data_IF_852699891416
#
_entry.id   IF_852699891416
#
_cell.length_a   1.000
_cell.length_b   1.000
_cell.length_c   1.000
_cell.angle_alpha   90.00
_cell.angle_beta   90.00
_cell.angle_gamma   90.00
#
_symmetry.space_group_name_H-M   'P 1'
#
loop_
_entity.id
_entity.type
_entity.pdbx_description
1 polymer ?
#
# COMPACT_ATOMS: atom_id res chain seq x y z
N UNK A 1 -48.71 6.43 -27.34
CA UNK A 1 -48.09 6.40 -26.12
C UNK A 1 -47.05 5.69 -25.70
N UNK A 2 -47.34 4.45 -25.87
CA UNK A 2 -46.28 3.28 -25.36
C UNK A 2 -45.17 2.91 -26.28
N UNK A 3 -44.76 3.48 -27.24
CA UNK A 3 -44.11 3.42 -28.13
C UNK A 3 -42.78 4.41 -27.52
N UNK A 4 -43.21 6.22 -27.45
CA UNK A 4 -42.92 6.84 -27.17
C UNK A 4 -42.15 6.70 -25.32
N UNK A 5 -42.89 5.94 -24.28
CA UNK A 5 -42.12 5.98 -23.35
C UNK A 5 -41.47 4.92 -23.11
N UNK A 6 -41.59 3.37 -24.39
CA UNK A 6 -40.39 2.57 -24.40
C UNK A 6 -39.33 3.43 -25.20
N UNK A 7 -38.93 4.53 -26.37
CA UNK A 7 -38.29 5.08 -26.74
C UNK A 7 -37.26 5.69 -25.82
N UNK A 8 -37.99 6.34 -24.89
CA UNK A 8 -37.27 7.22 -23.69
C UNK A 8 -36.64 6.01 -22.84
N UNK A 9 -37.11 4.74 -21.91
CA UNK A 9 -36.88 3.94 -21.14
C UNK A 9 -35.54 3.65 -21.70
N UNK A 10 -35.68 3.32 -22.90
CA UNK A 10 -34.34 2.85 -23.59
C UNK A 10 -33.37 3.78 -23.82
N UNK A 11 -33.72 5.24 -24.20
CA UNK A 11 -32.50 6.20 -23.96
C UNK A 11 -31.93 6.53 -22.66
N UNK A 12 -32.53 6.06 -21.37
CA UNK A 12 -32.38 5.67 -20.00
C UNK A 12 -31.47 5.26 -19.50
N UNK A 13 -31.89 3.87 -20.22
CA UNK A 13 -31.21 2.76 -19.56
C UNK A 13 -29.45 2.55 -20.64
N UNK A 14 -30.13 3.13 -22.20
CA UNK A 14 -28.49 3.19 -22.67
C UNK A 14 -27.86 4.86 -21.85
N UNK A 15 -27.87 5.49 -21.51
CA UNK A 15 -27.50 6.88 -20.52
C UNK A 15 -26.88 6.21 -19.10
N UNK A 16 -27.57 5.45 -18.39
CA UNK A 16 -27.14 4.76 -17.20
C UNK A 16 -26.18 3.90 -17.53
N UNK A 17 -25.80 3.13 -18.59
CA UNK A 17 -24.85 1.44 -19.02
C UNK A 17 -23.86 2.82 -19.60
N UNK A 18 -24.03 3.47 -20.20
CA UNK A 18 -23.26 4.37 -20.97
C UNK A 18 -22.22 4.90 -19.83
N UNK A 19 -23.07 5.53 -18.78
CA UNK A 19 -22.36 6.48 -17.53
C UNK A 19 -21.45 5.30 -16.91
N UNK A 20 -22.37 4.23 -16.67
CA UNK A 20 -21.61 2.99 -15.77
C UNK A 20 -20.71 2.63 -16.66
N UNK A 21 -20.68 2.11 -17.84
CA UNK A 21 -19.39 1.70 -18.52
C UNK A 21 -18.16 2.72 -18.64
N UNK A 22 -18.83 4.58 -18.40
CA UNK A 22 -17.05 5.43 -18.75
C UNK A 22 -16.62 5.30 -16.84
N UNK A 23 -17.37 4.80 -16.21
CA UNK A 23 -16.79 4.98 -14.61
C UNK A 23 -16.26 3.60 -14.60
N UNK A 24 -16.46 2.28 -15.38
CA UNK A 24 -15.68 1.15 -15.22
C UNK A 24 -14.85 1.70 -16.55
N UNK A 25 -13.46 1.65 -15.28
CA UNK A 25 -12.08 1.66 -15.92
C UNK A 25 -11.73 2.36 -17.45
N UNK A 26 -11.91 3.79 -17.54
CA UNK A 26 -11.35 4.20 -18.24
C UNK A 26 -9.59 4.28 -18.01
N UNK A 27 -9.01 3.80 -17.70
CA UNK A 27 -7.75 3.38 -17.17
C UNK A 27 -6.83 5.00 -18.17
N UNK A 28 -7.25 6.01 -17.63
CA UNK A 28 -6.12 6.99 -18.46
C UNK A 28 -4.82 6.56 -18.43
N UNK A 29 -4.28 6.56 -19.88
CA UNK A 29 -2.95 5.92 -20.92
C UNK A 29 -1.87 6.87 -19.53
N UNK A 30 -1.06 6.42 -19.34
CA UNK A 30 0.32 7.45 -18.73
C UNK A 30 0.42 8.25 -19.92
N UNK A 31 0.10 8.68 -20.71
CA UNK A 31 0.64 9.48 -22.00
C UNK A 31 -0.48 10.90 -21.83
N UNK A 32 -1.79 10.50 -21.36
CA UNK A 32 -2.61 11.68 -21.35
C UNK A 32 -2.47 12.13 -19.61
N UNK A 33 -1.60 11.84 -18.93
CA UNK A 33 -1.42 12.39 -17.70
C UNK A 33 -0.71 13.16 -17.49
N UNK A 34 -0.58 14.37 -16.89
CA UNK A 34 0.54 15.61 -16.16
C UNK A 34 1.10 14.67 -15.34
N UNK A 35 2.03 14.26 -15.17
CA UNK A 35 2.81 13.82 -13.67
C UNK A 35 3.54 14.71 -13.13
N UNK A 36 3.35 15.85 -13.28
CA UNK A 36 3.78 17.48 -12.55
C UNK A 36 2.78 17.54 -11.82
N UNK A 37 1.05 16.57 -11.94
CA UNK A 37 0.10 16.86 -11.19
C UNK A 37 -0.19 16.24 -10.00
N UNK A 38 1.58 15.37 -9.68
CA UNK A 38 1.33 14.21 -8.59
C UNK A 38 2.86 14.30 -7.54
N UNK A 39 2.50 14.15 -6.80
CA UNK A 39 3.29 13.69 -5.26
C UNK A 39 3.31 12.37 -4.61
N UNK A 40 4.52 11.79 -4.54
CA UNK A 40 4.57 10.50 -3.96
C UNK A 40 4.51 10.95 -2.44
N UNK A 41 3.43 10.20 -1.67
CA UNK A 41 3.34 10.05 0.11
C UNK A 41 3.89 8.57 0.12
N UNK A 42 3.56 8.70 1.68
CA UNK A 42 4.52 7.39 2.75
C UNK A 42 3.34 6.34 2.72
N UNK A 43 2.61 5.46 1.17
CA UNK A 43 1.47 4.47 1.15
C UNK A 43 1.88 3.98 0.09
N UNK A 44 2.00 2.61 0.44
CA UNK A 44 2.62 1.63 -0.42
C UNK A 44 2.07 0.90 -0.85
N UNK A 45 0.50 0.44 -1.24
CA UNK A 45 0.39 -0.48 -1.90
C UNK A 45 -1.05 -0.04 -2.41
N UNK A 46 -1.48 -0.59 -3.89
CA UNK A 46 -2.80 -0.53 -4.52
C UNK A 46 -3.04 -1.83 -5.11
N UNK A 47 -4.20 -2.13 -5.33
CA UNK A 47 -4.77 -3.86 -5.84
C UNK A 47 -5.23 -2.59 -7.26
N UNK A 48 -4.60 -3.93 -8.35
CA UNK A 48 -5.12 -3.41 -9.33
C UNK A 48 -5.42 -4.61 -10.64
N UNK A 49 -6.29 -4.70 -11.03
CA UNK A 49 -7.22 -5.54 -11.62
C UNK A 49 -6.31 -5.38 -13.00
N UNK A 50 -6.54 -4.52 -13.75
CA UNK A 50 -6.14 -3.84 -15.14
C UNK A 50 -5.25 -3.98 -15.77
N UNK A 51 -3.64 -4.54 -15.34
CA UNK A 51 -2.79 -5.22 -15.62
C UNK A 51 -2.75 -6.22 -17.03
N UNK A 52 -3.65 -6.86 -17.31
CA UNK A 52 -3.39 -8.42 -17.52
C UNK A 52 -3.16 -7.74 -19.48
N UNK A 53 -4.32 -6.58 -19.58
CA UNK A 53 -4.25 -6.29 -21.17
C UNK A 53 -3.16 -5.60 -21.76
N UNK A 54 -1.97 -4.95 -20.96
CA UNK A 54 -1.00 -4.38 -21.41
C UNK A 54 -0.08 -5.46 -21.31
N UNK A 55 0.42 -6.25 -20.69
CA UNK A 55 1.36 -7.08 -20.51
C UNK A 55 1.15 -7.91 -21.80
N UNK A 56 0.42 -8.59 -22.32
CA UNK A 56 0.25 -9.55 -23.93
C UNK A 56 0.67 -8.58 -24.53
N UNK A 57 0.79 -7.50 -24.97
CA UNK A 57 0.55 -6.56 -26.28
C UNK A 57 2.24 -6.14 -26.68
N UNK A 58 3.13 -5.31 -25.68
CA UNK A 58 4.33 -4.81 -26.05
C UNK A 58 5.12 -5.38 -25.40
N UNK A 59 6.27 -5.97 -25.62
CA UNK A 59 7.48 -6.64 -25.43
C UNK A 59 8.62 -6.09 -25.29
N UNK A 60 8.48 -4.86 -24.98
CA UNK A 60 10.02 -3.96 -24.39
C UNK A 60 9.58 -3.22 -23.06
N UNK A 61 9.21 -3.28 -22.01
CA UNK A 61 9.47 -2.37 -20.96
C UNK A 61 11.38 -1.91 -20.87
N UNK A 62 11.45 -0.47 -20.43
CA UNK A 62 12.73 -0.06 -20.45
C UNK A 62 12.63 -0.01 -18.84
N UNK A 63 13.89 -0.90 -18.70
CA UNK A 63 14.80 -1.52 -17.36
C UNK A 63 14.37 0.52 -16.44
N UNK A 64 14.00 0.47 -15.04
CA UNK A 64 14.49 1.79 -14.71
C UNK A 64 13.21 2.47 -14.99
N UNK A 65 12.46 2.55 -15.91
CA UNK A 65 11.25 3.47 -16.50
C UNK A 65 10.28 3.09 -14.93
N UNK A 66 9.86 4.42 -14.57
CA UNK A 66 8.24 3.87 -14.29
C UNK A 66 7.12 4.20 -14.89
N UNK A 67 6.71 3.02 -14.23
CA UNK A 67 4.81 2.72 -14.94
C UNK A 67 3.90 3.26 -14.08
N UNK A 68 3.02 4.01 -14.42
CA UNK A 68 2.20 5.04 -14.25
C UNK A 68 1.07 4.06 -14.14
N UNK A 69 -0.24 3.53 -13.41
CA UNK A 69 -1.49 3.41 -13.33
C UNK A 69 -2.60 3.56 -12.51
N UNK A 70 -3.63 4.07 -13.08
CA UNK A 70 -4.84 4.29 -11.93
C UNK A 70 -5.16 3.32 -10.94
N UNK A 71 -5.72 3.36 -10.26
CA UNK A 71 -6.10 2.33 -8.81
C UNK A 71 -7.65 1.94 -9.32
N UNK A 72 -7.99 0.51 -8.67
CA UNK A 72 -9.33 0.08 -9.19
C UNK A 72 -10.28 0.84 -7.88
N UNK A 73 -11.04 1.33 -8.88
CA UNK A 73 -12.65 1.96 -7.56
C UNK A 73 -11.98 2.98 -7.06
N UNK A 74 -10.80 3.75 -7.59
CA UNK A 74 -10.49 5.22 -6.95
C UNK A 74 -10.07 6.04 -8.22
N UNK A 75 -10.63 7.17 -8.10
CA UNK A 75 -10.45 8.13 -8.89
C UNK A 75 -8.71 8.56 -9.13
N UNK A 76 -8.98 8.41 -10.02
CA UNK A 76 -7.25 8.75 -10.90
C UNK A 76 -7.02 10.16 -10.68
N UNK A 77 -7.44 11.12 -11.17
CA UNK A 77 -7.34 12.54 -10.69
C UNK A 77 -6.93 12.74 -8.92
N UNK A 78 -7.25 12.01 -8.34
CA UNK A 78 -6.78 11.99 -6.70
C UNK A 78 -5.77 11.23 -6.44
N UNK A 79 -5.49 10.13 -7.10
CA UNK A 79 -4.46 9.03 -7.10
C UNK A 79 -4.08 7.96 -7.98
N UNK A 80 -3.05 8.02 -7.99
CA UNK A 80 -2.21 7.14 -9.04
C UNK A 80 -1.08 6.00 -8.59
N UNK A 81 -1.26 4.94 -8.96
CA UNK A 81 -0.09 3.81 -8.39
C UNK A 81 1.22 3.81 -9.45
N UNK A 82 2.09 3.59 -9.07
CA UNK A 82 3.63 3.43 -9.81
C UNK A 82 4.14 2.27 -9.12
N UNK A 83 4.81 1.77 -10.70
CA UNK A 83 6.05 0.55 -10.36
C UNK A 83 7.02 0.81 -10.76
N UNK A 84 8.29 0.41 -11.20
CA UNK A 84 9.60 0.26 -11.62
C UNK A 84 9.96 -1.46 -12.23
N UNK A 85 9.46 -1.63 -13.27
CA UNK A 85 9.79 -2.99 -14.10
C UNK A 85 11.28 -3.08 -14.71
N UNK A 86 11.59 -4.04 -13.64
CA UNK A 86 13.04 -4.84 -13.92
C UNK A 86 12.72 -6.34 -15.03
N UNK A 87 13.29 -6.69 -15.69
CA UNK A 87 13.19 -7.56 -16.50
C UNK A 87 13.79 -8.77 -15.57
N UNK A 88 12.59 -9.86 -15.39
CA UNK A 88 13.56 -10.76 -14.24
C UNK A 88 13.11 -10.21 -13.15
N UNK A 89 12.65 -9.33 -12.29
CA UNK A 89 13.14 -9.28 -11.13
C UNK A 89 11.45 -8.04 -10.99
N UNK A 90 10.40 -9.02 -10.89
CA UNK A 90 9.10 -8.24 -10.08
C UNK A 90 9.33 -8.53 -9.05
N UNK A 91 10.81 -8.85 -8.37
CA UNK A 91 11.17 -8.96 -7.06
C UNK A 91 11.70 -7.98 -6.59
N UNK A 92 11.94 -6.69 -6.52
CA UNK A 92 12.22 -5.74 -5.68
C UNK A 92 11.38 -4.39 -5.78
N UNK A 93 10.09 -4.02 -6.00
CA UNK A 93 9.70 -2.68 -6.27
C UNK A 93 8.55 -2.36 -5.95
N UNK A 94 8.18 -1.92 -4.57
CA UNK A 94 7.12 -1.52 -4.12
C UNK A 94 6.30 -0.46 -5.13
N UNK A 95 5.11 -0.95 -5.33
CA UNK A 95 3.83 -0.20 -5.64
C UNK A 95 4.07 1.39 -4.90
N UNK A 96 4.30 2.38 -5.25
CA UNK A 96 3.96 3.04 -4.76
C UNK A 96 2.79 3.93 -4.98
N UNK A 97 2.26 4.75 -3.85
CA UNK A 97 0.93 5.29 -4.40
C UNK A 97 1.07 7.01 -4.52
N UNK A 98 0.79 7.83 -5.45
CA UNK A 98 1.17 9.13 -5.92
C UNK A 98 -0.33 9.59 -5.42
N UNK A 99 -0.02 10.72 -4.97
CA UNK A 99 -1.49 11.72 -4.54
C UNK A 99 -1.47 12.80 -5.15
N UNK A 100 -2.69 13.58 -6.21
CA UNK A 100 -2.42 14.89 -6.42
C UNK A 100 -1.99 15.72 -5.42
N UNK A 101 -1.00 16.67 -6.50
CA UNK A 101 -0.47 17.68 -5.31
C UNK A 101 -1.53 18.84 -5.32
N UNK A 102 -2.40 18.86 -5.79
CA UNK A 102 -3.57 19.89 -5.80
C UNK A 102 -4.69 19.42 -3.96
N UNK A 103 -4.59 18.09 -4.16
CA UNK A 103 -4.85 17.19 -3.10
C UNK A 103 -4.17 16.96 -2.24
N UNK A 104 -4.52 17.55 -1.03
CA UNK A 104 -3.61 17.51 0.34
C UNK A 104 -4.03 16.03 1.22
N UNK A 105 -4.57 15.35 0.62
CA UNK A 105 -5.28 14.26 1.41
C UNK A 105 -3.72 12.90 1.87
N UNK A 106 -3.52 12.91 2.84
CA UNK A 106 -2.42 11.98 3.16
C UNK A 106 -3.57 10.85 4.39
N UNK A 107 -3.45 9.59 3.61
CA UNK A 107 -4.72 8.84 3.99
C UNK A 107 -4.08 8.33 5.42
N UNK A 108 -3.09 8.12 5.89
CA UNK A 108 -2.49 7.74 7.39
C UNK A 108 -3.44 9.28 8.17
N UNK A 109 -3.10 10.30 7.34
CA UNK A 109 -3.81 11.10 8.68
C UNK A 109 -4.91 11.67 8.39
N UNK A 110 -5.61 11.71 7.48
CA UNK A 110 -6.97 12.24 7.16
C UNK A 110 -7.95 11.15 6.80
N UNK A 111 -7.94 10.31 6.67
CA UNK A 111 -8.98 9.10 6.57
C UNK A 111 -9.48 8.28 7.87
N UNK A 112 -10.59 7.53 7.70
CA UNK A 112 -11.00 6.89 8.91
C UNK A 112 -10.26 5.35 8.67
N UNK A 113 -9.96 5.42 10.14
CA UNK A 113 -9.51 3.91 9.87
C UNK A 113 -10.33 2.99 10.71
N UNK A 114 -10.35 1.70 9.18
CA UNK A 114 -11.08 0.38 9.41
C UNK A 114 -10.45 -0.67 10.64
N UNK A 115 -9.68 -1.23 10.07
CA UNK A 115 -9.02 -2.14 10.89
C UNK A 115 -7.35 -2.45 10.51
N UNK A 116 -6.54 -3.04 11.55
CA UNK A 116 -5.33 -3.48 11.07
C UNK A 116 -4.94 -4.97 10.93
N UNK A 117 -4.32 -4.63 10.43
CA UNK A 117 -3.54 -6.66 10.04
C UNK A 117 -2.08 -6.80 10.49
N UNK A 118 -1.73 -7.91 11.28
CA UNK A 118 -0.32 -8.43 11.57
C UNK A 118 -0.04 -9.38 9.83
N UNK A 119 0.96 -8.56 9.81
CA UNK A 119 1.32 -10.21 8.68
C UNK A 119 2.61 -10.25 8.18
N UNK A 120 3.40 -10.92 6.99
CA UNK A 120 4.92 -10.76 6.66
C UNK A 120 4.82 -10.27 5.30
N UNK A 121 4.86 -9.24 5.29
CA UNK A 121 5.80 -8.68 3.68
C UNK A 121 6.79 -8.93 3.27
N UNK A 122 6.68 -9.87 1.83
CA UNK A 122 7.77 -10.31 1.30
C UNK A 122 9.15 -9.13 1.52
N UNK A 123 9.92 -9.22 1.46
CA UNK A 123 11.58 -8.43 1.57
C UNK A 123 11.47 -8.33 0.17
N UNK A 124 11.86 -7.06 -0.61
CA UNK A 124 11.92 -6.74 -1.83
C UNK A 124 13.06 -7.33 -3.16
N UNK A 125 13.59 -8.70 -2.69
CA UNK A 125 14.24 -9.10 -3.03
C UNK A 125 14.49 -10.16 -3.69
N UNK A 126 13.31 -10.94 -4.02
CA UNK A 126 12.71 -11.82 -4.75
C UNK A 126 12.27 -12.24 -6.63
N UNK A 127 13.22 -12.02 -7.36
CA UNK A 127 13.08 -12.80 -8.74
C UNK A 127 11.98 -13.41 -8.91
N UNK A 128 11.24 -13.01 -10.06
CA UNK A 128 9.85 -13.91 -10.33
C UNK A 128 9.48 -14.03 -11.86
N UNK A 129 9.27 -15.27 -12.49
CA UNK A 129 9.35 -15.39 -13.88
C UNK A 129 7.97 -14.91 -14.27
N UNK A 130 6.80 -14.89 -13.68
CA UNK A 130 5.31 -14.51 -14.14
C UNK A 130 4.81 -13.04 -13.13
N UNK A 131 4.78 -12.54 -13.62
CA UNK A 131 4.76 -11.43 -12.98
C UNK A 131 2.85 -11.10 -12.83
N UNK A 132 2.23 -11.85 -11.89
CA UNK A 132 0.81 -11.41 -11.41
C UNK A 132 0.73 -10.31 -10.89
N UNK A 133 0.91 -9.12 -12.00
CA UNK A 133 0.44 -8.07 -11.17
C UNK A 133 -0.88 -7.12 -10.99
N UNK A 134 -2.09 -8.30 -10.92
CA UNK A 134 -3.37 -8.09 -10.58
C UNK A 134 -3.53 -8.27 -9.33
N UNK A 135 -2.23 -8.74 -8.71
CA UNK A 135 -2.41 -9.66 -6.99
C UNK A 135 -1.83 -9.13 -6.47
N UNK A 136 -0.99 -7.68 -6.64
CA UNK A 136 0.37 -7.33 -5.95
C UNK A 136 0.04 -6.96 -4.18
N UNK A 137 -1.31 -6.55 -4.21
CA UNK A 137 -1.32 -5.95 -2.77
C UNK A 137 -1.50 -7.76 -2.07
N UNK A 138 -1.83 -8.90 -2.43
CA UNK A 138 -1.91 -9.81 -1.47
C UNK A 138 -0.94 -10.71 -2.18
N UNK A 139 -0.29 -10.59 -2.87
CA UNK A 139 0.98 -11.23 -3.59
C UNK A 139 2.52 -10.78 -2.42
N UNK A 140 2.25 -9.49 -2.17
CA UNK A 140 3.01 -9.09 -0.89
C UNK A 140 3.16 -10.10 0.10
N UNK A 141 1.94 -10.13 0.62
CA UNK A 141 1.56 -11.02 1.98
C UNK A 141 1.99 -12.43 1.83
N UNK A 142 2.95 -12.58 2.36
CA UNK A 142 3.71 -13.68 2.64
C UNK A 142 2.73 -14.99 3.42
N UNK A 143 2.30 -14.16 4.52
CA UNK A 143 1.80 -14.68 5.65
C UNK A 143 0.78 -13.88 6.45
N UNK A 144 -0.02 -14.45 6.92
CA UNK A 144 -0.96 -13.53 7.51
C UNK A 144 -1.22 -14.15 9.24
N UNK A 145 -1.15 -13.43 9.64
CA UNK A 145 -1.68 -13.93 11.44
C UNK A 145 -2.90 -13.56 12.31
N UNK A 146 -3.07 -12.26 11.99
CA UNK A 146 -4.15 -12.04 13.06
C UNK A 146 -4.19 -10.52 12.07
N UNK A 147 -5.93 -10.12 12.46
CA UNK A 147 -6.36 -8.65 12.40
C UNK A 147 -6.74 -8.52 14.27
N UNK A 148 -6.29 -6.87 13.74
CA UNK A 148 -6.07 -6.15 15.30
C UNK A 148 -7.56 -6.02 15.15
N UNK A 149 -8.27 -5.71 16.58
CA UNK A 149 -9.46 -4.83 16.92
C UNK A 149 -9.66 -3.21 16.61
N UNK A 150 -10.84 -3.25 15.91
CA UNK A 150 -10.42 -1.58 15.86
C UNK A 150 -10.22 -0.44 16.81
N UNK A 151 -10.57 -0.53 18.02
CA UNK A 151 -10.24 0.17 19.22
C UNK A 151 -8.43 0.44 18.90
N UNK A 152 -7.73 -0.83 19.23
CA UNK A 152 -6.40 -1.26 18.91
C UNK A 152 -5.56 -0.30 17.52
N UNK A 153 -6.57 -0.90 16.68
CA UNK A 153 -5.92 -0.26 15.10
C UNK A 153 -5.89 1.67 15.02
N UNK A 154 -7.14 1.57 15.91
CA UNK A 154 -7.24 3.17 15.87
C UNK A 154 -6.30 3.92 16.70
N UNK A 155 -5.86 3.31 17.93
CA UNK A 155 -4.96 4.16 18.73
C UNK A 155 -3.44 3.74 17.91
N UNK A 156 -3.17 2.45 17.28
CA UNK A 156 -1.93 2.50 16.52
C UNK A 156 -2.05 3.68 15.49
N UNK A 157 -2.71 4.34 14.93
CA UNK A 157 -2.48 5.28 13.84
C UNK A 157 -2.66 6.37 14.77
N UNK A 158 -3.70 6.60 15.53
CA UNK A 158 -3.20 7.77 16.76
C UNK A 158 -1.93 8.03 17.01
N UNK A 159 -1.13 7.39 17.46
CA UNK A 159 0.35 7.31 17.41
C UNK A 159 1.06 7.74 16.74
N UNK A 160 0.87 7.49 15.35
CA UNK A 160 1.40 7.58 14.18
C UNK A 160 1.37 9.24 13.44
N UNK A 161 -0.14 9.13 13.49
CA UNK A 161 -0.57 10.76 13.33
C UNK A 161 0.01 12.15 14.74
N UNK A 162 -0.08 11.49 15.93
CA UNK A 162 0.75 12.45 16.87
C UNK A 162 2.17 12.76 16.86
N UNK A 163 3.18 11.39 16.37
CA UNK A 163 4.31 11.58 16.22
C UNK A 163 4.59 12.34 14.82
N UNK A 164 4.02 12.55 13.92
CA UNK A 164 3.98 12.95 12.57
C UNK A 164 3.62 14.55 12.56
N UNK A 165 3.26 14.93 13.93
CA UNK A 165 2.54 16.42 14.31
C UNK A 165 3.56 16.63 15.24
N UNK A 166 4.20 15.84 16.08
CA UNK A 166 5.14 16.27 16.93
C UNK A 166 6.28 15.58 17.10
N UNK A 167 7.86 15.81 16.36
CA UNK A 167 8.92 15.42 16.21
C UNK A 167 9.56 14.97 17.32
N UNK A 168 9.63 15.37 18.29
CA UNK A 168 9.96 15.30 19.42
C UNK A 168 9.89 14.06 20.20
N UNK A 169 8.13 13.51 19.87
CA UNK A 169 7.62 12.30 19.95
C UNK A 169 8.37 11.04 18.91
N UNK A 170 9.06 11.41 17.84
CA UNK A 170 9.58 10.46 17.25
C UNK A 170 11.00 10.22 17.71
N UNK A 171 11.23 8.65 17.66
CA UNK A 171 12.09 8.19 18.16
C UNK A 171 12.84 7.90 16.50
N UNK A 172 14.63 8.73 16.75
CA UNK A 172 15.41 8.14 15.57
C UNK A 172 16.16 7.83 15.85
N UNK A 173 16.78 7.45 14.24
CA UNK A 173 18.01 6.28 14.31
C UNK A 173 19.29 7.13 14.76
N UNK A 174 19.43 6.58 15.63
CA UNK A 174 21.19 6.78 16.43
C UNK A 174 21.72 5.18 16.49
N UNK A 175 23.01 5.64 16.44
CA UNK A 175 23.79 4.35 16.44
C UNK A 175 23.79 3.39 18.00
N UNK A 176 23.15 4.13 19.02
CA UNK A 176 22.91 3.43 20.01
C UNK A 176 21.38 2.61 20.16
N UNK A 177 20.63 2.89 19.11
CA UNK A 177 19.56 2.37 19.16
C UNK A 177 19.45 1.33 17.60
N UNK A 178 20.25 0.09 18.41
CA UNK A 178 20.19 -0.73 17.38
C UNK A 178 18.85 -1.12 17.64
N UNK A 179 17.92 -0.89 16.37
CA UNK A 179 16.52 -1.41 16.20
C UNK A 179 16.79 -2.68 14.98
N UNK A 180 16.13 -3.47 15.50
CA UNK A 180 16.18 -4.84 14.98
C UNK A 180 15.17 -5.60 13.82
N UNK A 181 14.69 -5.43 12.55
CA UNK A 181 13.93 -6.10 12.17
C UNK A 181 13.30 -7.43 12.16
N UNK A 182 12.21 -8.07 12.57
CA UNK A 182 11.73 -9.32 12.52
C UNK A 182 11.91 -9.74 10.69
N UNK A 183 12.93 -10.95 11.44
CA UNK A 183 12.90 -11.78 9.42
C UNK A 183 12.27 -13.08 9.49
N UNK A 184 11.06 -12.97 8.68
CA UNK A 184 10.43 -14.75 8.40
C UNK A 184 11.25 -15.37 7.32
N UNK A 185 12.17 -16.45 7.61
CA UNK A 185 12.15 -17.28 6.59
C UNK A 185 13.85 -16.93 5.81
N UNK A 186 14.59 -17.52 5.82
CA UNK A 186 15.92 -17.92 5.25
C UNK A 186 15.60 -17.69 3.14
N UNK A 187 16.92 -16.75 2.95
CA UNK A 187 16.82 -16.43 1.25
C UNK A 187 16.48 -15.55 0.44
N UNK A 188 16.12 -15.85 -0.95
CA UNK A 188 15.17 -15.26 -1.84
C UNK A 188 13.51 -16.04 -1.21
N UNK A 189 13.27 -14.93 -0.86
CA UNK A 189 11.86 -15.30 -0.19
C UNK A 189 11.22 -14.95 1.06
N UNK A 190 12.36 -14.67 1.77
CA UNK A 190 11.81 -14.00 2.95
C UNK A 190 11.03 -12.45 3.16
N UNK A 191 10.62 -12.53 4.33
CA UNK A 191 9.67 -11.16 4.50
C UNK A 191 10.11 -10.72 5.78
N UNK A 192 9.68 -9.18 5.93
CA UNK A 192 9.50 -8.57 7.61
C UNK A 192 7.89 -8.47 7.86
N UNK A 193 8.00 -8.71 9.40
CA UNK A 193 7.04 -9.01 10.12
C UNK A 193 5.98 -7.20 9.92
N UNK A 194 5.30 -6.98 9.88
CA UNK A 194 4.38 -5.62 9.47
C UNK A 194 3.05 -5.81 9.50
N UNK A 195 2.38 -4.12 9.97
CA UNK A 195 1.42 -3.75 9.85
C UNK A 195 0.55 -3.27 8.93
N UNK A 196 -0.33 -3.94 8.51
CA UNK A 196 -0.89 -3.22 7.86
C UNK A 196 -2.24 -2.55 8.35
N UNK A 197 -2.32 -1.34 7.57
CA UNK A 197 -3.54 -0.62 8.11
C UNK A 197 -5.06 -0.04 6.62
N UNK A 198 -5.85 -0.68 7.02
CA UNK A 198 -6.97 -0.33 6.03
C UNK A 198 -7.78 1.15 6.99
N UNK A 199 -8.10 1.38 5.50
CA UNK A 199 -8.86 2.60 5.77
C UNK A 199 -10.61 2.72 5.36
N UNK A 200 -11.66 3.15 5.37
CA UNK A 200 -12.89 2.66 5.08
C UNK A 200 -13.07 3.41 4.09
N UNK A 201 -12.41 4.66 3.30
CA UNK A 201 -12.88 5.19 2.51
C UNK A 201 -12.80 4.47 0.71
N UNK A 202 -11.69 3.64 0.85
CA UNK A 202 -11.29 2.52 -0.24
C UNK A 202 -10.44 1.72 0.28
N UNK A 203 -11.20 0.28 0.08
CA UNK A 203 -10.55 -0.70 0.34
C UNK A 203 -8.90 -1.13 -0.51
N UNK A 204 -9.25 -0.55 -1.27
CA UNK A 204 -7.72 -0.90 -2.48
C UNK A 204 -7.12 -0.17 -1.94
N UNK A 205 -6.76 0.94 -0.95
CA UNK A 205 -5.34 1.78 -0.42
C UNK A 205 -5.12 1.69 0.95
N UNK A 206 -4.23 0.68 1.24
CA UNK A 206 -3.94 0.35 2.77
C UNK A 206 -2.23 0.84 2.77
N UNK A 207 -2.20 1.08 4.03
CA UNK A 207 -0.84 1.49 4.71
C UNK A 207 0.00 0.78 5.32
N UNK A 208 1.06 -0.13 4.77
CA UNK A 208 1.93 -1.17 5.52
C UNK A 208 3.10 -0.13 5.97
N UNK A 209 3.38 -0.88 7.12
CA UNK A 209 4.78 -0.48 7.71
C UNK A 209 5.54 -1.22 8.52
N UNK A 210 7.08 -1.99 8.38
CA UNK A 210 7.70 -2.91 9.14
C UNK A 210 7.63 -2.76 10.62
N UNK A 211 7.88 -3.24 11.20
CA UNK A 211 7.90 -3.67 12.73
C UNK A 211 9.24 -3.68 13.15
N UNK A 212 10.08 -3.21 14.17
CA UNK A 212 11.13 -3.13 14.56
C UNK A 212 10.89 -3.29 16.28
N UNK A 213 12.30 -3.81 16.68
CA UNK A 213 12.30 -4.39 18.52
C UNK A 213 13.83 -3.63 18.81
N UNK A 214 13.72 -2.91 20.01
CA UNK A 214 14.94 -2.87 20.93
C UNK A 214 14.77 -2.77 21.99
N UNK A 215 15.94 -3.73 22.92
CA UNK A 215 15.38 -3.95 24.68
C UNK A 215 13.80 -4.29 24.52
N UNK A 216 13.43 -4.93 24.41
CA UNK A 216 12.20 -5.36 24.49
C UNK A 216 10.87 -4.07 24.04
N UNK A 217 11.18 -3.51 23.21
CA UNK A 217 9.98 -2.17 22.81
C UNK A 217 10.02 -2.52 21.60
N UNK A 218 8.84 -1.92 20.58
CA UNK A 218 8.58 -2.22 19.43
C UNK A 218 8.11 -1.08 19.24
N UNK A 219 8.40 -0.94 17.54
CA UNK A 219 8.48 0.04 16.83
C UNK A 219 8.22 0.73 15.47
N UNK A 220 6.85 0.70 15.20
CA UNK A 220 6.72 1.11 13.17
C UNK A 220 7.43 2.00 13.06
N UNK A 221 7.80 1.43 11.77
CA UNK A 221 8.62 2.36 10.38
C UNK A 221 7.90 3.67 10.15
N UNK A 222 7.97 4.61 9.98
CA UNK A 222 7.51 5.50 8.99
C UNK A 222 8.61 5.99 8.82
N UNK A 223 7.60 7.06 6.98
CA UNK A 223 8.79 7.70 6.37
C UNK A 223 7.98 9.14 6.18
N UNK A 224 8.80 10.23 6.35
CA UNK A 224 8.43 11.39 5.49
C UNK A 224 8.25 11.80 3.99
N UNK A 225 8.42 10.97 3.26
CA UNK A 225 8.49 10.56 1.86
C UNK A 225 8.90 9.99 0.85
N UNK A 226 10.06 10.37 0.11
CA UNK A 226 10.47 9.73 -0.86
C UNK A 226 11.74 9.72 -1.42
N UNK A 227 12.66 9.90 0.06
CA UNK A 227 13.56 9.76 0.80
C UNK A 227 13.91 9.08 1.88
N UNK A 228 15.04 8.56 2.13
CA UNK A 228 15.52 7.43 3.70
C UNK A 228 15.03 8.10 4.68
N UNK A 229 14.64 9.55 4.71
CA UNK A 229 14.28 10.00 6.31
C UNK A 229 12.96 9.45 6.92
N UNK A 230 13.55 8.28 7.44
CA UNK A 230 12.27 7.41 8.52
C UNK A 230 12.25 8.00 9.64
N UNK A 231 11.49 7.57 10.36
CA UNK A 231 11.42 7.52 11.86
C UNK A 231 10.49 6.44 12.74
N UNK A 232 10.92 6.11 13.55
CA UNK A 232 10.18 5.02 14.41
C UNK A 232 8.75 5.63 15.33
N UNK A 233 7.92 5.37 15.06
CA UNK A 233 6.68 5.29 16.50
C UNK A 233 6.67 4.31 17.57
N UNK A 234 6.25 4.94 18.35
CA UNK A 234 6.44 3.66 19.87
C UNK A 234 5.30 2.55 19.45
N UNK A 235 4.84 1.05 19.06
CA UNK A 235 3.97 0.99 19.24
C UNK A 235 3.15 0.79 20.46
N UNK A 236 1.69 1.16 20.46
CA UNK A 236 1.13 1.15 21.91
C UNK A 236 0.80 0.00 22.37
N UNK A 237 1.06 0.03 23.54
CA UNK A 237 0.63 -1.14 24.57
C UNK A 237 -0.45 -2.18 23.70
N UNK A 238 -1.33 -1.74 24.01
CA UNK A 238 -2.54 -2.85 23.22
C UNK A 238 -1.97 -3.32 22.17
N UNK A 239 -1.50 -3.17 21.18
CA UNK A 239 -0.61 -3.82 19.99
C UNK A 239 0.29 -5.00 20.02
N UNK A 240 0.99 -4.81 21.49
CA UNK A 240 2.38 -5.49 21.80
C UNK A 240 1.95 -6.95 22.18
N UNK A 241 0.62 -7.50 22.58
CA UNK A 241 0.75 -9.03 22.74
C UNK A 241 0.08 -9.83 21.38
N UNK A 242 -0.54 -8.63 20.54
CA UNK A 242 -0.40 -9.60 19.27
C UNK A 242 0.85 -9.45 18.38
N UNK A 243 1.66 -8.77 18.61
CA UNK A 243 3.10 -8.79 18.38
C UNK A 243 4.08 -10.16 18.56
N UNK A 244 3.99 -10.10 19.76
CA UNK A 244 3.98 -11.43 20.74
C UNK A 244 3.78 -12.93 20.14
N UNK A 245 2.26 -12.94 20.49
CA UNK A 245 1.52 -13.75 19.66
C UNK A 245 1.91 -13.96 18.25
N UNK A 246 2.19 -13.17 17.25
CA UNK A 246 2.67 -13.40 15.89
C UNK A 246 3.87 -14.15 16.13
N UNK A 247 4.83 -13.33 16.87
CA UNK A 247 6.34 -14.12 17.18
C UNK A 247 6.18 -15.25 17.49
N UNK A 248 5.34 -15.77 18.31
CA UNK A 248 5.54 -17.33 19.54
C UNK A 248 5.14 -17.88 18.19
N UNK A 249 4.28 -17.68 17.04
CA UNK A 249 3.31 -18.92 16.30
C UNK A 249 4.95 -19.05 15.06
N UNK A 250 5.40 -18.42 15.12
CA UNK A 250 6.82 -18.90 13.79
C UNK A 250 8.06 -18.52 14.43
N UNK A 251 9.02 -19.09 14.01
CA UNK A 251 10.51 -19.23 13.97
C UNK A 251 11.09 -17.92 13.24
N UNK A 252 10.91 -16.77 13.78
CA UNK A 252 11.78 -15.22 13.48
C UNK A 252 12.95 -15.01 14.19
N UNK A 253 13.74 -14.54 12.91
CA UNK A 253 15.23 -13.94 12.97
C UNK A 253 15.09 -12.52 13.29
N UNK A 254 16.05 -12.43 13.82
CA UNK A 254 16.32 -10.68 14.67
C UNK A 254 17.70 -9.85 13.46
N UNK A 255 17.11 -9.17 12.47
CA UNK A 255 18.08 -8.59 11.14
C UNK A 255 18.57 -7.61 11.65
N UNK A 256 19.36 -6.83 11.60
CA UNK A 256 20.11 -5.13 11.72
C UNK A 256 21.09 -5.16 10.72
#
# INVERSE_FOLDING_TARGET
>A
MLKRILTLGLCLVLLITSVACSKRNTVKYPRDMNLDDFVAMDFNLAWLQTYENYWKKENHMLLYTRYYYGIVDVPVEDFQACIYPIPGLGGGTMAVVYVNRNNKVCPIQDWEVDYAELLVIRDSSGGHDDPDWVHWGTYCVKKFFVTVDSDTSVKTVDGIRECRDNPDKRVGYNSDNHLFQFSWGEGEGGGLLSIRIHFKKYENIVWDASLMECNGNYFITCYTGVHHDGYYVPVPDKLVPYIEDSIAQSDWQYVG
#
